data_IF_729284935364
#
_entry.id   IF_729284935364
#
_cell.length_a   1.000
_cell.length_b   1.000
_cell.length_c   1.000
_cell.angle_alpha   90.00
_cell.angle_beta   90.00
_cell.angle_gamma   90.00
#
_symmetry.space_group_name_H-M   'P 1'
#
loop_
_entity.id
_entity.type
_entity.pdbx_description
1 polymer ?
#
# COMPACT_ATOMS: atom_id res chain seq x y z
N UNK A 1 -19.46 -10.61 7.46
CA UNK A 1 -18.12 -10.39 6.76
C UNK A 1 -17.99 -9.37 7.42
N UNK A 2 -16.51 -9.56 7.29
CA UNK A 2 -15.16 -8.27 7.70
C UNK A 2 -14.52 -7.69 6.44
N UNK A 3 -14.53 -6.57 5.98
CA UNK A 3 -13.84 -6.23 5.05
C UNK A 3 -12.87 -5.17 4.96
N UNK A 4 -11.71 -5.29 5.11
CA UNK A 4 -10.72 -4.23 4.73
C UNK A 4 -10.25 -3.60 3.75
N UNK A 5 -10.02 -2.35 3.89
CA UNK A 5 -9.36 -1.56 2.43
C UNK A 5 -7.96 -1.32 3.00
N UNK A 6 -7.28 -1.37 2.09
CA UNK A 6 -6.04 -0.59 2.78
C UNK A 6 -5.01 -0.58 1.32
N UNK A 7 -5.16 1.51 1.74
CA UNK A 7 -5.14 2.44 0.49
C UNK A 7 -3.73 3.05 0.73
N UNK A 8 -3.14 2.90 -0.57
CA UNK A 8 -1.93 3.55 -0.68
C UNK A 8 -1.57 4.14 -2.43
N UNK A 9 -0.24 4.83 -2.02
CA UNK A 9 0.34 5.19 -3.44
C UNK A 9 1.16 3.57 -4.05
N UNK A 10 1.29 3.16 -3.32
CA UNK A 10 2.09 1.93 -3.82
C UNK A 10 3.37 2.19 -5.15
N UNK A 11 3.86 2.95 -4.81
CA UNK A 11 4.84 3.26 -5.99
C UNK A 11 6.38 3.42 -5.96
N UNK A 12 6.79 2.18 -5.58
CA UNK A 12 6.45 0.84 -6.03
C UNK A 12 5.88 0.33 -4.46
N UNK A 13 4.85 -0.94 -4.67
CA UNK A 13 4.45 -1.77 -3.38
C UNK A 13 5.81 -2.41 -3.30
N UNK A 14 6.17 -2.51 -1.64
CA UNK A 14 7.25 -2.95 -1.08
C UNK A 14 7.27 -4.04 0.19
N UNK A 15 8.13 -4.18 0.58
CA UNK A 15 8.07 -5.46 1.67
C UNK A 15 7.14 -5.05 2.83
N UNK A 16 7.07 -4.02 3.44
CA UNK A 16 6.68 -3.40 4.38
C UNK A 16 4.85 -3.06 3.65
N UNK A 17 4.30 -2.69 2.63
CA UNK A 17 3.09 -2.99 2.56
C UNK A 17 3.05 -4.06 2.30
N UNK A 18 3.45 -5.16 2.10
CA UNK A 18 3.26 -6.72 1.87
C UNK A 18 2.69 -7.48 3.16
N UNK A 19 3.89 -6.93 4.14
CA UNK A 19 3.46 -7.48 5.32
C UNK A 19 2.22 -7.23 6.29
N UNK A 20 1.74 -5.63 5.79
CA UNK A 20 0.70 -5.44 6.63
C UNK A 20 -0.40 -5.96 5.70
N UNK A 21 -0.74 -6.66 4.30
CA UNK A 21 -1.37 -6.51 3.81
C UNK A 21 -1.39 -8.64 4.03
N UNK A 22 -0.25 -9.20 4.52
CA UNK A 22 -0.27 -10.38 5.02
C UNK A 22 -0.95 -10.35 6.34
N UNK A 23 -0.70 -9.43 7.52
CA UNK A 23 -1.30 -9.97 9.02
C UNK A 23 -2.72 -9.07 8.27
N UNK A 24 -3.59 -8.39 7.57
CA UNK A 24 -4.52 -8.16 7.41
C UNK A 24 -5.15 -9.35 6.90
N UNK A 25 -4.89 -10.10 5.80
CA UNK A 25 -5.08 -11.54 5.61
C UNK A 25 -5.72 -11.84 6.66
N UNK A 26 -5.28 -12.20 7.51
CA UNK A 26 -4.94 -12.97 8.83
C UNK A 26 -6.27 -12.92 9.66
N UNK A 27 -6.32 -11.37 9.59
CA UNK A 27 -7.31 -10.99 10.60
C UNK A 27 -9.04 -10.53 9.95
N UNK A 28 -8.94 -10.37 8.82
CA UNK A 28 -10.36 -10.11 7.88
C UNK A 28 -10.68 -11.13 6.96
N UNK A 29 -12.18 -11.25 6.77
CA UNK A 29 -12.37 -12.11 5.90
C UNK A 29 -11.99 -11.75 4.50
N UNK A 30 -11.83 -10.52 3.87
CA UNK A 30 -11.47 -9.86 2.76
C UNK A 30 -10.49 -8.77 3.25
N UNK A 31 -9.97 -8.57 2.53
CA UNK A 31 -9.02 -7.54 2.44
C UNK A 31 -9.12 -6.40 0.96
N UNK A 32 -9.49 -5.58 0.94
CA UNK A 32 -9.31 -5.35 -0.41
C UNK A 32 -8.18 -3.81 -0.74
N UNK A 33 -6.76 -4.32 -1.39
CA UNK A 33 -5.67 -3.34 -1.48
C UNK A 33 -6.10 -2.15 -2.84
N UNK A 34 -5.87 -1.03 -2.22
CA UNK A 34 -6.78 0.13 -3.71
C UNK A 34 -5.06 0.60 -3.81
N UNK A 35 -4.75 0.90 -4.79
CA UNK A 35 -3.43 1.85 -5.10
C UNK A 35 -3.96 3.22 -6.17
N UNK A 36 -3.87 4.26 -5.39
CA UNK A 36 -4.41 5.35 -5.54
C UNK A 36 -3.38 6.38 -5.93
N UNK A 37 -4.25 7.66 -6.79
CA UNK A 37 -3.18 8.42 -7.55
C UNK A 37 -3.00 9.67 -6.11
N UNK A 38 -1.69 9.71 -5.78
CA UNK A 38 -1.67 11.26 -4.85
C UNK A 38 -1.31 12.67 -5.35
N UNK A 39 -2.14 13.33 -5.18
CA UNK A 39 -1.82 14.99 -5.94
C UNK A 39 -0.83 15.29 -5.05
N UNK A 40 -0.56 15.36 -3.87
CA UNK A 40 0.43 16.11 -2.83
C UNK A 40 1.91 15.45 -3.77
N UNK A 41 1.98 14.31 -4.29
CA UNK A 41 3.32 13.68 -4.64
C UNK A 41 3.41 14.12 -6.10
N UNK A 42 4.89 14.24 -6.74
CA UNK A 42 4.62 14.47 -8.22
C UNK A 42 4.64 13.45 -8.95
N UNK A 43 4.90 13.36 -9.99
CA UNK A 43 4.66 12.11 -10.91
C UNK A 43 4.99 10.67 -10.74
N UNK A 44 4.02 9.73 -10.21
CA UNK A 44 4.27 8.62 -10.09
C UNK A 44 5.09 8.21 -10.73
N UNK A 45 5.87 6.93 -10.06
CA UNK A 45 7.14 6.23 -10.95
C UNK A 45 6.58 5.47 -12.21
N UNK A 46 5.42 4.68 -11.64
CA UNK A 46 4.61 3.60 -11.91
C UNK A 46 3.29 4.31 -12.23
N UNK A 47 2.47 3.75 -13.59
CA UNK A 47 0.89 4.30 -13.53
C UNK A 47 0.04 3.67 -13.28
N UNK A 48 -1.26 3.96 -12.50
CA UNK A 48 -1.85 3.12 -11.87
C UNK A 48 -2.00 1.75 -12.60
N UNK A 49 -1.92 1.39 -14.07
CA UNK A 49 -2.29 -0.14 -14.22
C UNK A 49 -0.70 -0.64 -14.31
N UNK A 50 -0.21 -0.06 -13.83
CA UNK A 50 1.78 -1.43 -13.69
C UNK A 50 1.22 -1.19 -12.01
N UNK A 51 0.89 -0.33 -11.42
CA UNK A 51 1.22 -0.65 -9.00
C UNK A 51 0.25 -1.75 -9.30
N UNK A 52 -1.05 -1.73 -10.04
CA UNK A 52 -1.98 -2.81 -9.77
C UNK A 52 -1.64 -4.23 -10.13
N UNK A 53 -0.66 -4.18 -11.35
CA UNK A 53 -0.15 -5.52 -12.08
C UNK A 53 0.76 -6.04 -11.00
N UNK A 54 1.38 -5.27 -10.41
CA UNK A 54 2.25 -5.86 -9.44
C UNK A 54 1.70 -6.33 -8.08
N UNK A 55 0.88 -5.28 -7.82
CA UNK A 55 0.11 -5.78 -6.62
C UNK A 55 -0.20 -7.31 -6.27
N UNK A 56 -0.93 -7.35 -7.61
CA UNK A 56 -1.96 -8.71 -7.92
C UNK A 56 -0.86 -9.52 -7.92
N UNK A 57 0.43 -9.40 -8.48
CA UNK A 57 1.13 -10.35 -8.77
C UNK A 57 1.76 -10.80 -7.15
N UNK A 58 2.39 -9.68 -6.48
CA UNK A 58 2.78 -10.18 -5.45
C UNK A 58 1.71 -10.75 -4.23
N UNK A 59 1.03 -10.61 -4.53
CA UNK A 59 -0.60 -11.14 -3.49
C UNK A 59 -1.21 -11.94 -3.85
N UNK A 60 -0.54 -13.09 -4.67
CA UNK A 60 -1.43 -14.35 -5.37
C UNK A 60 -1.73 -15.60 -4.64
N UNK A 61 -0.35 -15.54 -3.13
CA UNK A 61 -0.71 -16.39 -2.25
C UNK A 61 -1.48 -16.76 -1.29
N UNK A 62 -2.17 -15.01 -0.83
CA UNK A 62 -3.39 -14.84 -0.14
C UNK A 62 -4.43 -14.67 -1.15
N UNK A 63 -5.78 -15.77 -0.64
CA UNK A 63 -6.82 -16.03 -1.46
C UNK A 63 -7.70 -14.94 -1.15
N UNK A 64 -7.91 -14.42 0.48
CA UNK A 64 -8.92 -13.46 0.47
C UNK A 64 -8.47 -12.33 0.22
N UNK A 65 -7.37 -11.58 -0.70
CA UNK A 65 -6.88 -10.54 -1.02
C UNK A 65 -7.60 -10.19 -2.26
N UNK A 66 -8.08 -9.31 -2.83
CA UNK A 66 -8.18 -8.53 -3.95
C UNK A 66 -7.85 -7.04 -4.06
N UNK A 67 -8.29 -6.06 -5.44
CA UNK A 67 -7.49 -5.12 -5.25
C UNK A 67 -9.19 -4.70 -6.12
N UNK A 68 -9.20 -3.08 -5.33
CA UNK A 68 -9.50 -2.12 -6.57
C UNK A 68 -9.09 -0.87 -6.61
N UNK A 69 -9.93 -0.20 -7.88
CA UNK A 69 -9.00 1.07 -8.38
C UNK A 69 -9.94 2.09 -7.52
N UNK A 70 -8.95 3.60 -7.63
CA UNK A 70 -9.38 4.24 -6.51
C UNK A 70 -9.26 5.44 -7.21
N UNK A 71 -9.99 6.39 -7.84
CA UNK A 71 -10.11 7.52 -8.63
C UNK A 71 -10.61 8.93 -7.77
N UNK A 72 -11.20 8.63 -6.71
CA UNK A 72 -11.54 9.80 -5.37
C UNK A 72 -11.28 9.63 -4.05
N UNK A 73 -12.04 9.84 -3.80
CA UNK A 73 -11.79 9.64 -2.15
C UNK A 73 -11.50 8.59 -1.56
N UNK A 74 -11.11 8.04 -0.35
CA UNK A 74 -10.73 6.56 -0.19
C UNK A 74 -11.83 6.35 1.03
N UNK A 75 -12.83 7.53 1.34
CA UNK A 75 -13.93 7.10 1.95
C UNK A 75 -15.25 7.29 1.45
N UNK A 76 -15.13 7.25 -0.01
CA UNK A 76 -15.93 6.97 -0.72
C UNK A 76 -15.99 5.02 -1.39
N UNK A 77 -14.44 4.74 -1.72
CA UNK A 77 -14.11 3.74 -2.25
C UNK A 77 -14.81 3.01 -1.12
N UNK A 78 -14.60 3.26 -0.09
CA UNK A 78 -14.87 2.57 1.50
C UNK A 78 -16.61 2.01 1.28
N UNK A 79 -16.59 3.02 1.13
CA UNK A 79 -18.26 3.06 0.95
C UNK A 79 -18.91 2.43 0.17
N UNK A 80 -18.39 2.59 -1.03
CA UNK A 80 -19.13 1.43 -2.47
C UNK A 80 -18.62 0.10 -2.27
N UNK A 81 -17.13 -0.15 -1.76
CA UNK A 81 -17.03 -1.68 -1.28
C UNK A 81 -17.56 -2.33 -0.42
N UNK A 82 -17.70 -1.68 0.82
CA UNK A 82 -18.71 -2.06 1.66
C UNK A 82 -17.76 -2.33 3.03
N UNK A 83 -16.89 -1.65 2.99
CA UNK A 83 -15.39 -2.13 3.82
C UNK A 83 -16.20 -1.73 5.00
N UNK A 84 -15.38 -2.35 6.38
CA UNK A 84 -16.27 -2.06 7.50
C UNK A 84 -14.65 -1.35 8.46
N UNK A 85 -13.54 -0.96 7.75
CA UNK A 85 -12.46 -0.49 8.06
C UNK A 85 -11.36 0.06 6.90
N UNK A 86 -10.72 0.89 7.50
CA UNK A 86 -9.36 1.01 6.54
C UNK A 86 -8.64 0.89 7.20
N UNK A 87 -7.58 0.15 6.94
CA UNK A 87 -6.03 -0.36 7.62
C UNK A 87 -4.97 0.52 6.70
N UNK A 88 -4.14 0.93 7.94
CA UNK A 88 -2.35 1.53 7.37
C UNK A 88 -1.87 1.16 8.56
N UNK A 89 -0.35 0.77 7.70
CA UNK A 89 0.77 0.54 8.00
C UNK A 89 1.47 1.85 9.29
N UNK A 90 2.06 1.21 9.88
CA UNK A 90 2.62 2.20 11.35
C UNK A 90 3.84 1.80 11.24
N UNK A 91 5.07 2.96 10.95
CA UNK A 91 6.78 2.81 10.72
C UNK A 91 6.39 3.49 11.87
N UNK A 92 8.14 3.37 12.51
CA UNK A 92 9.04 4.01 13.36
C UNK A 92 9.18 5.57 13.49
N UNK A 93 10.07 5.76 11.75
CA UNK A 93 10.42 6.72 11.08
C UNK A 93 8.87 7.49 10.44
N UNK A 94 7.66 7.58 11.01
CA UNK A 94 6.21 7.59 10.49
C UNK A 94 5.95 8.90 10.75
N UNK A 95 4.91 8.97 9.41
CA UNK A 95 3.99 10.48 9.66
C UNK A 95 2.36 10.23 10.22
N UNK A 96 2.80 9.62 11.72
CA UNK A 96 1.80 9.45 12.09
C UNK A 96 0.86 10.03 12.63
N UNK A 97 1.41 11.69 12.85
CA UNK A 97 0.56 12.76 13.26
C UNK A 97 -0.29 12.90 11.58
N UNK A 98 -0.24 12.87 11.07
CA UNK A 98 -0.39 12.63 9.70
C UNK A 98 -1.48 11.92 9.54
N UNK A 99 -0.84 10.80 9.90
CA UNK A 99 -1.81 9.67 9.39
C UNK A 99 -3.05 9.66 10.35
N UNK A 100 -2.79 9.83 11.79
CA UNK A 100 -3.78 9.58 12.13
C UNK A 100 -4.90 10.99 12.14
N UNK A 101 -4.72 12.11 11.83
CA UNK A 101 -5.29 13.66 11.16
C UNK A 101 -6.15 13.33 10.23
N UNK A 102 -5.79 12.28 9.46
CA UNK A 102 -6.39 11.80 8.45
C UNK A 102 -7.69 10.91 8.64
N UNK A 103 -7.47 9.58 9.23
CA UNK A 103 -8.25 8.85 10.47
C UNK A 103 -9.21 9.68 11.49
N UNK A 104 -9.13 10.82 11.98
CA UNK A 104 -10.18 11.27 12.43
C UNK A 104 -10.75 12.30 11.49
N UNK A 105 -10.39 12.39 10.59
CA UNK A 105 -11.16 13.41 9.20
C UNK A 105 -11.89 12.05 8.33
N UNK A 106 -11.54 10.97 8.33
CA UNK A 106 -12.56 9.82 7.69
C UNK A 106 -13.59 9.44 8.45
N UNK A 107 -12.88 9.36 9.99
CA UNK A 107 -14.27 9.19 10.47
C UNK A 107 -15.39 9.83 11.14
N UNK A 108 -15.30 11.26 11.15
CA UNK A 108 -15.95 12.53 11.17
C UNK A 108 -16.64 12.47 9.60
N UNK A 109 -16.07 12.25 8.52
CA UNK A 109 -17.32 12.68 7.16
C UNK A 109 -17.64 11.42 7.15
N UNK A 110 -16.93 10.43 7.14
CA UNK A 110 -17.93 8.93 6.81
C UNK A 110 -18.19 7.75 7.78
N UNK A 111 -17.83 8.14 9.05
CA UNK A 111 -17.86 6.89 10.03
C UNK A 111 -17.21 6.36 9.67
N UNK A 112 -16.34 5.90 8.75
CA UNK A 112 -14.99 4.82 8.84
C UNK A 112 -14.14 4.45 9.93
N UNK A 113 -13.92 3.49 10.65
CA UNK A 113 -12.26 3.76 11.37
C UNK A 113 -11.62 3.67 11.04
N UNK A 114 -10.39 3.68 11.04
CA UNK A 114 -9.10 3.22 10.96
C UNK A 114 -8.12 2.24 11.80
N UNK A 115 -7.63 1.03 11.48
CA UNK A 115 -6.99 0.07 12.41
C UNK A 115 -5.52 0.15 11.58
N UNK A 116 -4.45 0.75 12.53
CA UNK A 116 -3.24 0.76 12.55
C UNK A 116 -2.57 -0.67 12.44
N UNK A 117 -1.71 -0.97 11.83
CA UNK A 117 -1.12 -2.61 12.22
C UNK A 117 0.07 -1.49 11.83
N UNK A 118 1.05 -1.91 12.84
CA UNK A 118 2.49 -1.74 13.06
C UNK A 118 3.11 -2.80 12.28
N UNK A 119 4.61 -2.19 11.38
CA UNK A 119 5.70 -2.81 10.82
C UNK A 119 6.73 -3.03 11.58
N UNK A 120 6.98 -4.58 11.34
CA UNK A 120 8.04 -5.01 12.02
C UNK A 120 9.48 -4.49 12.20
N UNK A 121 10.11 -4.84 12.63
CA UNK A 121 11.45 -3.76 12.68
C UNK A 121 11.95 -4.12 11.53
N UNK A 122 11.62 -5.49 10.69
CA UNK A 122 12.56 -5.99 9.42
C UNK A 122 12.23 -4.88 8.69
N UNK A 123 10.98 -4.55 8.41
CA UNK A 123 10.78 -3.85 7.52
C UNK A 123 10.02 -2.60 7.54
N UNK A 124 10.20 -1.47 8.72
CA UNK A 124 10.00 -0.31 9.46
C UNK A 124 10.85 0.86 8.66
N UNK A 125 12.24 0.42 7.87
CA UNK A 125 12.53 1.25 7.65
C UNK A 125 12.45 1.28 5.91
N UNK A 126 11.53 0.48 5.43
CA UNK A 126 11.58 0.83 3.91
C UNK A 126 10.61 1.73 3.76
N UNK A 127 10.39 2.80 2.63
CA UNK A 127 9.77 3.27 2.49
C UNK A 127 9.92 3.39 0.35
N UNK A 128 9.30 3.35 -0.05
CA UNK A 128 8.57 3.57 -1.61
C UNK A 128 9.89 4.73 -2.24
N UNK A 129 10.16 5.73 -1.42
CA UNK A 129 10.80 7.40 -1.89
C UNK A 129 12.32 6.65 -2.08
N UNK A 130 12.66 5.58 -1.46
CA UNK A 130 14.10 5.15 -1.00
C UNK A 130 14.12 3.76 -1.99
N UNK A 131 12.81 3.59 -2.15
CA UNK A 131 13.11 2.26 -3.24
C UNK A 131 13.44 2.81 -4.44
N UNK A 132 12.52 4.13 -5.20
CA UNK A 132 12.74 4.91 -6.39
C UNK A 132 14.42 5.18 -6.54
N UNK A 133 14.87 5.77 -5.37
CA UNK A 133 15.72 6.69 -5.39
C UNK A 133 17.04 5.52 -6.02
N UNK A 134 17.35 4.50 -5.00
CA UNK A 134 18.21 3.21 -4.97
C UNK A 134 17.98 2.68 -6.47
N UNK A 135 16.87 2.14 -6.93
CA UNK A 135 16.98 1.43 -8.26
C UNK A 135 17.19 2.38 -9.24
N UNK A 136 17.20 4.07 -9.54
CA UNK A 136 17.81 5.04 -9.81
C UNK A 136 19.16 4.76 -10.30
N UNK A 137 19.49 5.19 -9.11
CA UNK A 137 21.02 5.69 -9.01
C UNK A 137 21.87 4.76 -8.46
N UNK A 138 21.45 3.30 -7.98
CA UNK A 138 22.25 2.50 -7.60
C UNK A 138 22.25 1.11 -7.93
N UNK A 139 20.99 1.12 -9.05
CA UNK A 139 20.49 -0.25 -9.87
C UNK A 139 19.58 -1.13 -8.72
N UNK A 140 18.33 -2.07 -9.30
CA UNK A 140 17.97 -2.48 -9.12
C UNK A 140 17.88 -3.94 -7.93
N UNK A 141 19.04 -4.64 -8.44
CA UNK A 141 19.38 -5.36 -7.48
C UNK A 141 20.09 -5.17 -6.66
N UNK A 142 20.30 -3.78 -5.70
CA UNK A 142 20.72 -3.86 -4.74
C UNK A 142 19.92 -3.16 -3.54
N UNK A 143 18.56 -3.23 -4.12
CA UNK A 143 17.43 -3.05 -3.12
C UNK A 143 16.38 -4.33 -3.31
N UNK A 144 17.02 -5.35 -4.55
CA UNK A 144 15.93 -7.24 -4.23
C UNK A 144 15.07 -7.49 -3.03
N UNK A 145 15.95 -7.18 -1.55
CA UNK A 145 15.45 -7.71 -0.79
C UNK A 145 14.00 -6.55 0.43
N UNK A 146 14.21 -5.35 -0.38
CA UNK A 146 12.92 -4.67 -0.49
C UNK A 146 11.45 -4.90 -0.90
N UNK A 147 11.43 -5.18 -1.93
CA UNK A 147 10.44 -5.41 -2.60
C UNK A 147 10.36 -6.94 -2.92
N UNK A 148 8.82 -7.45 -3.79
CA UNK A 148 8.36 -8.59 -3.64
C UNK A 148 9.20 -9.08 -4.80
N UNK A 149 9.26 -10.08 -5.49
CA UNK A 149 10.05 -10.68 -6.64
C UNK A 149 8.93 -10.07 -7.74
N UNK A 150 8.29 -10.06 -8.13
CA UNK A 150 7.31 -9.13 -9.35
C UNK A 150 7.75 -7.82 -9.51
N UNK A 151 7.99 -7.04 -8.69
CA UNK A 151 8.05 -5.53 -8.14
C UNK A 151 9.41 -5.33 -8.53
N UNK A 152 10.46 -5.84 -8.29
CA UNK A 152 11.81 -6.17 -8.47
C UNK A 152 11.84 -6.51 -10.13
N UNK A 153 10.96 -6.98 -10.71
CA UNK A 153 11.18 -7.43 -12.25
C UNK A 153 11.13 -5.67 -12.87
N UNK A 154 10.11 -5.38 -12.84
CA UNK A 154 9.33 -4.00 -13.24
C UNK A 154 10.58 -3.03 -12.59
N UNK A 155 11.06 -2.69 -11.31
CA UNK A 155 11.89 -2.09 -11.52
C UNK A 155 13.19 -2.13 -12.13
N UNK A 156 13.67 -3.73 -12.45
CA UNK A 156 14.78 -3.55 -13.76
C UNK A 156 14.53 -3.38 -14.91
N UNK A 157 13.61 -3.61 -15.11
CA UNK A 157 12.91 -2.91 -16.54
C UNK A 157 12.17 -1.37 -17.02
N UNK A 158 12.38 -1.39 -15.94
CA UNK A 158 11.97 0.87 -15.50
C UNK A 158 13.57 1.53 -15.75
N UNK A 159 14.57 0.80 -15.17
CA UNK A 159 15.80 1.08 -14.87
C UNK A 159 16.43 0.84 -16.18
N UNK A 160 16.72 -0.11 -16.90
CA UNK A 160 17.29 -1.03 -17.75
C UNK A 160 18.41 -0.24 -18.56
#
# INVERSE_FOLDING_TARGET
MRTALFPGSFDPFHNGHLEIVEAASQLFERVVVAPMRNTQKGEPLFTLEERREMIAASVVHLPNVTLASLSSLVVDLAKEIGADVIIKGLRVASDAEAELQQAQMNRKVAGVETLFIPSSSEYSFIASKYVRDFARFGGADRIGFTVPGPVLDKLKEKFA
#
